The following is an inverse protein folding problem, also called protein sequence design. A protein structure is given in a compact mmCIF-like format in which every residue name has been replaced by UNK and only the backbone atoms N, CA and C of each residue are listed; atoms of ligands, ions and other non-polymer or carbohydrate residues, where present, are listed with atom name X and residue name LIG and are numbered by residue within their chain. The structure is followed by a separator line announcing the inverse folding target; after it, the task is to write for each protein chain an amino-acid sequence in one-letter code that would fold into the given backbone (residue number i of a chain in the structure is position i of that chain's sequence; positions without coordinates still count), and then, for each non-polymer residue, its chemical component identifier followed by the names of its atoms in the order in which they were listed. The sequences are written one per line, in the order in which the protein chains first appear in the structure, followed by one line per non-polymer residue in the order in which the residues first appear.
data_IF_872466207609
#
_entry.id   IF_872466207609
#
_cell.length_a   1.000
_cell.length_b   1.000
_cell.length_c   1.000
_cell.angle_alpha   90.00
_cell.angle_beta   90.00
_cell.angle_gamma   90.00
#
_symmetry.space_group_name_H-M   'P 1'
#
loop_
_entity.id
_entity.type
_entity.pdbx_description
1 polymer ?
#
# COMPACT_ATOMS: atom_id res chain seq x y z
N UNK A 1 -3.34 -4.15 11.44
CA UNK A 1 -2.83 -3.10 10.65
C UNK A 1 -3.26 -2.21 9.89
N UNK A 2 -3.58 -0.89 9.38
CA UNK A 2 -4.24 0.02 8.44
C UNK A 2 -4.14 -0.61 7.26
N UNK A 3 -4.97 -0.19 6.50
CA UNK A 3 -5.16 -0.49 5.27
C UNK A 3 -4.91 0.90 4.43
N UNK A 4 -4.23 0.75 2.83
CA UNK A 4 -4.17 2.06 2.79
C UNK A 4 -4.65 1.78 1.16
N UNK A 5 -5.51 2.75 0.35
CA UNK A 5 -5.87 2.56 -1.10
C UNK A 5 -5.40 3.89 -2.10
N UNK A 6 -4.97 3.47 -2.87
CA UNK A 6 -4.89 4.58 -4.17
C UNK A 6 -6.14 5.38 -4.54
N UNK A 7 -5.72 6.38 -4.35
CA UNK A 7 -7.10 7.21 -5.12
C UNK A 7 -7.05 7.44 -6.36
N UNK A 8 -5.79 6.79 -6.97
CA UNK A 8 -6.37 6.81 -8.80
C UNK A 8 -6.64 5.83 -9.13
N UNK A 9 -6.45 4.83 -8.70
CA UNK A 9 -6.78 3.11 -8.94
C UNK A 9 -7.56 2.58 -8.58
N UNK A 10 -7.50 2.61 -6.91
CA UNK A 10 -8.19 2.42 -5.81
C UNK A 10 -7.36 1.11 -5.37
N UNK A 11 -7.01 0.84 -5.70
CA UNK A 11 -5.90 -0.40 -5.10
C UNK A 11 -5.73 -0.18 -3.91
N UNK A 12 -5.18 -0.96 -2.79
CA UNK A 12 -5.83 -1.20 -2.09
C UNK A 12 -4.20 -2.06 -1.38
N UNK A 13 -3.60 -1.37 -0.79
CA UNK A 13 -2.40 -2.28 0.04
C UNK A 13 -2.58 -2.57 1.50
N UNK A 14 -2.80 -3.84 1.30
CA UNK A 14 -3.33 -4.50 2.55
C UNK A 14 -1.58 -5.14 3.36
N UNK A 15 -1.45 -4.36 4.47
CA UNK A 15 -0.01 -4.88 5.32
C UNK A 15 0.18 -6.26 5.68
N UNK A 16 -1.14 -7.05 5.87
CA UNK A 16 -0.55 -8.29 6.33
C UNK A 16 -0.36 -9.16 5.10
N UNK A 17 -0.73 -8.80 3.99
CA UNK A 17 -0.44 -9.23 2.93
C UNK A 17 0.90 -8.68 1.96
N UNK A 18 1.48 -7.91 1.87
CA UNK A 18 2.44 -6.85 2.02
C UNK A 18 2.67 -7.15 -0.28
N UNK A 19 3.33 -6.79 -0.29
CA UNK A 19 3.82 -6.80 -1.88
C UNK A 19 5.10 -7.65 -2.45
N UNK A 20 4.93 -8.64 -2.28
CA UNK A 20 5.83 -9.54 -2.22
C UNK A 20 6.73 -9.70 -3.77
N UNK A 21 5.80 -8.98 -4.66
CA UNK A 21 6.22 -9.40 -6.26
C UNK A 21 7.22 -8.05 -6.37
N UNK A 22 7.05 -7.01 -5.43
CA UNK A 22 7.37 -5.94 -5.25
C UNK A 22 8.86 -5.46 -4.58
N UNK A 23 8.82 -6.69 -3.52
CA UNK A 23 9.72 -6.58 -2.53
C UNK A 23 9.73 -6.24 -1.36
N UNK A 24 8.23 -6.30 -1.41
CA UNK A 24 7.62 -6.01 0.85
C UNK A 24 7.27 -7.29 1.05
N UNK A 25 7.57 -7.89 1.91
CA UNK A 25 7.07 -8.63 3.34
C UNK A 25 5.63 -8.34 3.91
N UNK A 26 5.26 -9.73 3.49
CA UNK A 26 3.28 -9.69 4.03
C UNK A 26 4.04 -8.97 6.29
N UNK A 27 3.45 -8.29 6.16
CA UNK A 27 3.65 -7.78 8.19
C UNK A 27 4.50 -6.40 7.84
N UNK A 28 4.42 -5.92 6.64
CA UNK A 28 5.09 -4.51 6.29
C UNK A 28 4.02 -3.56 6.77
N UNK A 29 4.23 -2.51 7.60
CA UNK A 29 3.34 -1.30 7.53
C UNK A 29 3.46 -0.43 6.51
N UNK A 30 1.99 0.44 6.12
CA UNK A 30 2.75 1.27 4.50
C UNK A 30 3.76 2.26 5.01
N UNK A 31 3.46 2.48 6.18
CA UNK A 31 4.86 3.99 6.42
C UNK A 31 5.97 3.38 6.95
N UNK A 32 6.17 2.19 6.41
CA UNK A 32 7.51 1.58 6.49
C UNK A 32 8.44 1.05 5.35
N UNK A 33 6.91 1.25 3.90
CA UNK A 33 7.23 0.44 2.81
C UNK A 33 8.72 1.89 2.29
N UNK A 34 9.16 0.80 1.28
CA UNK A 34 10.43 2.18 0.70
C UNK A 34 10.22 3.51 0.33
N UNK A 35 11.29 4.10 0.30
CA UNK A 35 10.64 5.66 -0.88
C UNK A 35 10.25 5.30 -2.12
N UNK A 36 10.96 4.37 -2.81
CA UNK A 36 10.42 4.49 -3.98
C UNK A 36 9.54 3.39 -4.24
N UNK A 37 9.17 2.73 -3.39
CA UNK A 37 7.33 1.86 -3.73
C UNK A 37 6.65 2.78 -4.03
N UNK A 38 5.85 2.09 -4.74
CA UNK A 38 4.52 3.19 -5.86
C UNK A 38 3.89 1.92 -6.12
N UNK A 39 2.58 2.69 -6.23
CA UNK A 39 1.62 1.63 -6.30
C UNK A 39 1.78 0.19 -7.92
N UNK A 40 1.34 -1.01 -7.60
CA UNK A 40 1.87 -1.56 -8.51
C UNK A 40 1.02 -1.66 -9.79
N UNK A 41 -0.22 -1.39 -9.85
CA UNK A 41 -1.55 -1.19 -11.16
C UNK A 41 -0.98 0.24 -11.58
N UNK A 42 -0.63 1.58 -10.95
CA UNK A 42 -0.93 2.78 -11.71
C UNK A 42 0.54 3.83 -11.74
N UNK A 43 1.39 2.99 -10.50
CA UNK A 43 2.89 3.93 -10.39
C UNK A 43 2.20 4.84 -9.80
N UNK A 44 1.17 5.45 -8.98
CA UNK A 44 0.90 6.42 -8.35
C UNK A 44 2.05 6.34 -7.05
N UNK A 45 2.73 7.73 -6.67
CA UNK A 45 3.46 7.77 -5.35
C UNK A 45 2.62 7.20 -4.40
N UNK A 46 2.95 7.54 -2.87
CA UNK A 46 2.80 7.05 -1.43
C UNK A 46 1.90 8.11 -1.04
N UNK A 47 2.24 9.11 -2.22
CA UNK A 47 1.29 10.57 -1.18
C UNK A 47 -0.33 10.59 -2.30
N UNK A 48 -0.41 9.84 -2.68
CA UNK A 48 -1.12 9.53 -3.77
C UNK A 48 -2.28 7.80 -3.13
N UNK A 49 -1.75 7.78 -2.19
CA UNK A 49 -2.50 7.14 -0.86
C UNK A 49 -3.43 6.89 0.29
N UNK A 50 -4.52 6.97 0.90
CA UNK A 50 -5.15 7.49 2.25
C UNK A 50 -5.30 5.89 2.68
N UNK A 51 -5.74 6.76 3.82
CA UNK A 51 -5.99 5.31 5.12
C UNK A 51 -7.38 4.57 4.96
N UNK A 52 -7.12 3.69 4.68
CA UNK A 52 -8.76 2.98 4.66
C UNK A 52 -9.13 2.65 6.28
N UNK A 53 -10.06 3.47 6.70
CA UNK A 53 -10.18 2.99 7.50
C UNK A 53 -11.40 1.73 8.19
N UNK A 54 -11.03 0.72 7.30
CA UNK A 54 -12.06 -0.20 7.02
C UNK A 54 -12.35 -1.25 8.69
N UNK A 55 -12.97 -1.21 9.14
CA UNK A 55 -12.81 -2.27 10.27
C UNK A 55 -13.04 -3.32 9.84
N UNK A 56 -12.45 -4.32 10.05
CA UNK A 56 -13.16 -5.42 9.74
C UNK A 56 -13.54 -6.08 10.58
#
# INVERSE_FOLDING_TARGET
MQKYRCIVCDWVYDPSIGDPEHGVSAGTPFEELPDDWVCPLCLAGQEDFELCEEEE
#
